data_IF_937593027137
#
_entry.id   IF_937593027137
#
_cell.length_a   1.000
_cell.length_b   1.000
_cell.length_c   1.000
_cell.angle_alpha   90.00
_cell.angle_beta   90.00
_cell.angle_gamma   90.00
#
_symmetry.space_group_name_H-M   'P 1'
#
loop_
_entity.id
_entity.type
_entity.pdbx_description
1 polymer ?
#
# COMPACT_ATOMS: atom_id res chain seq x y z
N UNK A 1 37.73 -23.61 27.49
CA UNK A 1 37.37 -23.59 25.89
C UNK A 1 35.89 -22.31 26.06
N UNK A 2 36.64 -21.49 25.10
CA UNK A 2 35.33 -20.58 24.22
C UNK A 2 34.76 -21.09 22.78
N UNK A 3 33.54 -21.05 23.37
CA UNK A 3 32.90 -21.40 22.05
C UNK A 3 32.32 -20.12 21.74
N UNK A 4 32.83 -19.70 20.43
CA UNK A 4 32.24 -17.95 19.82
C UNK A 4 30.62 -18.56 19.94
N UNK A 5 30.14 -17.58 20.27
CA UNK A 5 28.86 -17.33 19.47
C UNK A 5 28.80 -16.26 18.15
N UNK A 6 28.45 -16.36 17.27
CA UNK A 6 28.49 -15.25 15.85
C UNK A 6 27.45 -14.35 16.21
N UNK A 7 28.07 -13.00 15.96
CA UNK A 7 27.04 -11.91 16.36
C UNK A 7 25.92 -11.87 14.98
N UNK A 8 26.39 -12.72 14.34
CA UNK A 8 25.53 -12.23 12.56
C UNK A 8 24.12 -12.95 12.59
N UNK A 9 23.53 -13.00 13.43
CA UNK A 9 22.04 -13.39 12.97
C UNK A 9 21.07 -12.85 14.01
N UNK A 10 21.39 -11.78 14.81
CA UNK A 10 20.29 -10.63 15.59
C UNK A 10 19.69 -9.46 14.35
N UNK A 11 19.93 -9.47 13.26
CA UNK A 11 19.61 -8.70 12.78
C UNK A 11 18.02 -8.45 12.03
N UNK A 12 17.33 -10.00 11.75
CA UNK A 12 15.92 -10.59 11.46
C UNK A 12 15.22 -10.35 12.24
N UNK A 13 14.90 -10.18 13.44
CA UNK A 13 13.92 -9.87 14.02
C UNK A 13 13.32 -8.30 14.58
N UNK A 14 13.51 -7.59 14.36
CA UNK A 14 12.60 -6.53 14.58
C UNK A 14 11.82 -6.66 14.00
N UNK A 15 9.91 -6.16 14.54
CA UNK A 15 8.84 -6.14 13.90
C UNK A 15 8.58 -4.80 13.41
N UNK A 16 9.72 -4.55 12.16
CA UNK A 16 9.41 -3.75 11.49
C UNK A 16 7.84 -3.73 10.69
N UNK A 17 6.74 -3.66 11.09
CA UNK A 17 5.53 -3.50 10.11
C UNK A 17 5.93 -3.59 8.78
N UNK A 18 5.75 -5.05 8.22
CA UNK A 18 6.17 -5.07 6.24
C UNK A 18 5.70 -3.71 5.81
N UNK A 19 6.72 -2.86 4.96
CA UNK A 19 6.16 -1.82 4.68
C UNK A 19 5.04 -2.04 3.27
N UNK A 20 4.38 -1.34 4.00
CA UNK A 20 2.59 -1.04 3.02
C UNK A 20 3.00 -0.92 1.57
N UNK A 21 2.75 -2.49 0.48
CA UNK A 21 2.82 -2.56 -0.34
C UNK A 21 1.56 -1.85 -1.55
N UNK A 22 1.83 -0.97 -2.61
CA UNK A 22 0.63 -1.01 -2.98
C UNK A 22 0.79 -1.39 -4.29
N UNK A 23 -0.01 -2.33 -4.90
CA UNK A 23 -0.66 -2.79 -5.87
C UNK A 23 -1.18 -1.67 -6.92
N UNK A 24 -0.39 -1.77 -8.52
CA UNK A 24 -1.48 -0.61 -9.19
C UNK A 24 -0.65 -1.40 -10.92
N UNK A 25 -1.91 -0.99 -11.39
CA UNK A 25 -1.56 -1.19 -12.84
C UNK A 25 -0.74 -0.64 -13.69
N UNK A 26 0.19 -1.76 -14.27
CA UNK A 26 1.12 -0.87 -14.83
C UNK A 26 0.93 -0.51 -16.30
N UNK A 27 -0.08 -1.00 -16.95
CA UNK A 27 -0.92 -0.43 -18.39
C UNK A 27 -1.49 0.59 -18.04
N UNK A 28 -2.02 1.25 -16.99
CA UNK A 28 -2.78 2.39 -16.93
C UNK A 28 -1.77 3.33 -16.51
N UNK A 29 -1.55 4.83 -17.77
CA UNK A 29 -1.33 5.88 -17.51
C UNK A 29 -1.15 6.32 -16.33
N UNK A 30 -2.85 6.46 -15.75
CA UNK A 30 -3.14 7.77 -14.52
C UNK A 30 -2.01 6.81 -13.39
N UNK A 31 -1.84 5.60 -13.48
CA UNK A 31 -1.82 4.36 -12.10
C UNK A 31 -0.36 5.01 -12.36
N UNK A 32 0.24 4.32 -13.27
CA UNK A 32 1.80 5.24 -13.32
C UNK A 32 2.15 6.61 -13.09
N UNK A 33 1.58 7.49 -13.34
CA UNK A 33 1.41 9.14 -12.83
C UNK A 33 1.58 8.76 -11.85
N UNK A 34 0.92 8.57 -11.05
CA UNK A 34 0.47 8.63 -9.48
C UNK A 34 1.90 7.86 -8.68
N UNK A 35 2.08 6.43 -9.43
CA UNK A 35 3.44 5.96 -8.53
C UNK A 35 4.74 6.70 -8.48
N UNK A 36 4.67 7.25 -9.72
CA UNK A 36 5.96 8.43 -9.97
C UNK A 36 6.12 9.38 -8.97
N UNK A 37 4.64 10.17 -9.05
CA UNK A 37 4.52 10.96 -8.08
C UNK A 37 4.86 10.55 -6.73
N UNK A 38 4.69 9.39 -6.44
CA UNK A 38 4.71 8.71 -4.78
C UNK A 38 6.68 8.18 -4.70
N UNK A 39 6.78 7.52 -5.86
CA UNK A 39 8.96 7.75 -5.64
C UNK A 39 9.40 9.00 -4.95
N UNK A 40 8.96 10.20 -6.42
CA UNK A 40 9.17 11.13 -5.85
C UNK A 40 9.18 12.19 -4.37
N UNK A 41 8.43 11.75 -3.52
CA UNK A 41 7.46 12.47 -3.00
C UNK A 41 7.82 11.43 -1.29
N UNK A 42 7.82 10.23 -1.69
CA UNK A 42 8.08 8.80 -0.43
C UNK A 42 9.48 9.06 -0.08
N UNK A 43 10.09 10.69 0.43
CA UNK A 43 11.67 10.06 1.01
C UNK A 43 12.09 9.30 2.34
N UNK A 44 11.06 8.33 2.92
CA UNK A 44 11.02 7.83 3.56
C UNK A 44 10.38 6.44 3.50
N UNK A 45 10.91 5.90 1.65
CA UNK A 45 11.06 4.67 1.53
C UNK A 45 9.84 3.73 2.51
N UNK A 46 8.37 4.19 2.52
CA UNK A 46 7.43 3.91 3.37
C UNK A 46 6.54 2.79 2.53
N UNK A 47 6.68 3.14 1.08
CA UNK A 47 5.60 2.09 0.58
C UNK A 47 6.72 1.39 -0.92
N UNK A 48 6.31 -0.12 -0.97
CA UNK A 48 6.56 -0.66 -1.79
C UNK A 48 6.03 -0.48 -3.41
N UNK A 49 6.28 -0.71 -4.05
CA UNK A 49 5.45 -1.26 -5.58
C UNK A 49 5.58 -2.23 -6.62
N UNK A 50 4.04 -2.66 -6.53
CA UNK A 50 4.09 -4.08 -7.15
C UNK A 50 3.02 -3.78 -8.96
N UNK A 51 3.72 -4.26 -9.41
CA UNK A 51 2.61 -3.98 -10.97
C UNK A 51 1.55 -5.19 -10.66
N UNK A 52 0.36 -5.20 -10.68
CA UNK A 52 -0.47 -6.22 -10.65
C UNK A 52 0.09 -7.15 -11.95
N UNK A 53 0.28 -6.74 -13.09
CA UNK A 53 0.62 -7.76 -13.96
C UNK A 53 2.25 -8.73 -13.78
N UNK A 54 2.60 -8.18 -12.46
CA UNK A 54 4.04 -9.15 -12.29
C UNK A 54 3.26 -10.07 -11.21
N UNK A 55 4.17 -11.18 -11.07
CA UNK A 55 3.76 -12.26 -9.83
C UNK A 55 4.02 -11.99 -8.74
N UNK A 56 4.64 -11.16 -8.19
CA UNK A 56 4.07 -10.04 -6.99
C UNK A 56 3.23 -9.81 -7.12
N UNK A 57 2.17 -9.07 -7.63
CA UNK A 57 1.00 -8.03 -7.73
C UNK A 57 0.13 -9.18 -7.94
N UNK A 58 0.38 -10.18 -8.77
CA UNK A 58 -0.81 -11.05 -8.86
C UNK A 58 -1.00 -12.32 -7.19
N UNK A 59 0.02 -12.26 -6.82
CA UNK A 59 0.30 -13.20 -5.69
C UNK A 59 -0.52 -12.29 -4.22
N UNK A 60 -0.43 -11.03 -4.46
CA UNK A 60 -0.83 -10.18 -3.45
C UNK A 60 -2.30 -9.96 -3.50
N UNK A 61 -2.68 -9.65 -4.55
CA UNK A 61 -4.18 -9.83 -4.99
C UNK A 61 -5.15 -10.47 -4.83
N UNK A 62 -4.64 -12.17 -5.06
CA UNK A 62 -4.97 -13.08 -5.19
C UNK A 62 -5.17 -13.78 -3.45
N UNK A 63 -4.06 -13.41 -2.55
CA UNK A 63 -3.99 -13.71 -1.01
C UNK A 63 -4.98 -12.79 -0.37
N UNK A 64 -5.55 -11.64 -0.94
CA UNK A 64 -6.64 -11.01 -0.08
C UNK A 64 -7.98 -10.85 -1.59
N UNK A 65 -8.01 -12.08 -2.18
CA UNK A 65 -9.05 -12.41 -2.76
C UNK A 65 -9.53 -11.53 -3.35
N UNK A 66 -8.64 -10.83 -4.48
CA UNK A 66 -8.57 -9.88 -5.58
C UNK A 66 -8.55 -10.79 -6.87
N UNK A 67 -9.25 -10.52 -8.16
CA UNK A 67 -8.76 -11.45 -9.26
C UNK A 67 -8.03 -10.15 -9.98
N UNK A 68 -6.18 -10.68 -10.15
CA UNK A 68 -5.69 -10.04 -10.63
C UNK A 68 -6.01 -9.82 -11.90
N UNK A 69 -7.11 -10.25 -12.72
CA UNK A 69 -7.70 -10.15 -14.32
C UNK A 69 -8.26 -8.73 -14.45
N UNK A 70 -8.94 -8.38 -13.62
CA UNK A 70 -9.97 -7.05 -13.07
C UNK A 70 -9.15 -5.84 -13.05
N UNK A 71 -9.13 -4.91 -13.64
CA UNK A 71 -8.84 -3.70 -13.86
C UNK A 71 -9.07 -2.76 -12.26
N UNK A 72 -8.24 -3.34 -11.71
CA UNK A 72 -7.94 -2.24 -10.19
C UNK A 72 -6.46 -0.78 -10.39
N UNK A 73 -7.40 -0.33 -10.26
CA UNK A 73 -6.85 1.24 -10.10
C UNK A 73 -5.58 1.66 -9.22
N UNK A 74 -5.67 1.17 -7.89
CA UNK A 74 -5.06 1.66 -7.17
C UNK A 74 -5.19 0.17 -5.75
N UNK A 75 -4.73 -0.30 -5.36
CA UNK A 75 -4.53 -1.29 -4.04
C UNK A 75 -3.09 -0.85 -3.25
N UNK A 76 -3.73 -0.69 -1.75
CA UNK A 76 -2.14 -0.53 -0.82
C UNK A 76 -2.99 -1.63 0.15
N UNK A 77 -2.15 -2.56 0.03
CA UNK A 77 -1.80 -3.90 2.00
C UNK A 77 -0.95 -3.34 1.90
N UNK A 78 -1.41 -3.23 3.63
CA UNK A 78 -0.48 -3.25 4.96
C UNK A 78 -1.27 -4.14 6.06
N UNK A 79 -0.44 -4.23 7.35
CA UNK A 79 -0.76 -5.70 8.28
C UNK A 79 -1.87 -5.10 8.76
N UNK A 80 -2.83 -4.16 8.57
CA UNK A 80 -4.11 -3.56 9.08
C UNK A 80 -5.29 -4.30 8.03
N UNK A 81 -5.11 -4.51 6.47
CA UNK A 81 -5.73 -4.76 5.81
C UNK A 81 -4.97 -4.19 4.18
N UNK A 82 -6.34 -4.55 3.11
CA UNK A 82 -6.00 -4.12 1.95
C UNK A 82 -7.17 -2.69 1.70
N UNK A 83 -6.96 -1.44 0.81
CA UNK A 83 -7.64 -1.00 0.66
C UNK A 83 -7.28 -0.44 -1.10
N UNK A 84 -8.78 -0.25 -1.63
CA UNK A 84 -8.53 0.00 -2.96
C UNK A 84 -8.88 1.52 -3.25
N UNK A 85 -8.20 1.81 -4.52
CA UNK A 85 -8.98 2.99 -5.33
C UNK A 85 -8.84 4.43 -4.98
N UNK A 86 -9.89 5.10 -4.79
CA UNK A 86 -9.38 6.61 -3.65
C UNK A 86 -8.92 6.63 -2.63
N UNK A 87 -9.77 5.83 -1.37
CA UNK A 87 -9.29 5.30 -0.46
C UNK A 87 -7.64 4.82 -0.19
N UNK A 88 -6.98 3.59 -0.80
CA UNK A 88 -6.15 3.53 -0.97
C UNK A 88 -5.14 5.05 -1.07
N UNK A 89 -5.77 5.77 -2.04
CA UNK A 89 -4.78 6.97 -2.20
C UNK A 89 -4.65 8.25 -1.46
N UNK A 90 -6.26 8.16 -0.52
CA UNK A 90 -6.14 9.48 0.62
C UNK A 90 -5.50 8.17 1.93
N UNK A 91 -5.57 7.32 2.11
CA UNK A 91 -4.11 6.74 3.37
C UNK A 91 -3.15 7.06 3.29
N UNK A 92 -2.51 6.83 1.37
CA UNK A 92 -1.09 6.67 1.32
C UNK A 92 -0.76 8.06 1.41
N UNK A 93 -1.44 9.43 0.26
CA UNK A 93 -1.32 10.72 0.80
C UNK A 93 -1.04 11.63 2.72
N UNK A 94 -2.72 10.63 3.65
CA UNK A 94 -2.36 10.97 4.98
C UNK A 94 -1.10 10.27 5.41
N UNK A 95 -0.15 9.30 4.89
CA UNK A 95 0.84 8.24 5.59
C UNK A 95 2.08 8.80 4.86
N UNK A 96 2.39 10.33 3.76
CA UNK A 96 3.23 10.96 3.27
C UNK A 96 3.86 11.90 4.36
N UNK A 97 2.43 12.46 5.30
CA UNK A 97 2.90 13.71 6.58
C UNK A 97 2.92 15.02 5.83
N UNK A 98 3.27 15.79 6.55
CA UNK A 98 3.53 16.57 6.37
C UNK A 98 2.15 18.02 5.87
N UNK A 99 2.71 18.85 4.56
CA UNK A 99 1.47 19.53 3.92
C UNK A 99 0.53 18.21 3.25
N UNK A 100 1.00 17.35 2.60
CA UNK A 100 -0.12 16.61 2.46
C UNK A 100 -1.20 16.30 3.30
N UNK A 101 -0.79 16.04 4.58
CA UNK A 101 -2.01 15.82 5.60
C UNK A 101 -3.03 17.37 5.66
N UNK A 102 -2.65 17.98 5.50
CA UNK A 102 -3.35 19.18 4.86
C UNK A 102 -4.01 19.23 4.09
N UNK A 103 -3.40 18.87 2.82
CA UNK A 103 -4.25 18.57 1.38
C UNK A 103 -5.10 17.45 1.24
N UNK A 104 -4.90 16.36 2.13
CA UNK A 104 -6.01 15.27 2.43
C UNK A 104 -7.03 15.88 3.01
N UNK A 105 -6.94 17.05 3.98
CA UNK A 105 -8.00 17.44 5.03
C UNK A 105 -8.77 18.49 4.41
N UNK A 106 -7.88 18.83 3.95
CA UNK A 106 -8.45 20.25 2.66
C UNK A 106 -9.31 20.09 1.64
N UNK A 107 -8.90 18.40 1.09
CA UNK A 107 -9.53 18.05 0.10
C UNK A 107 -11.47 17.39 1.02
N UNK A 108 -11.07 17.10 2.23
CA UNK A 108 -12.08 16.13 2.83
C UNK A 108 -13.43 16.88 3.15
N UNK A 109 -13.67 18.21 2.71
CA UNK A 109 -14.68 19.21 3.43
C UNK A 109 -16.29 18.15 2.47
N UNK A 110 -15.86 16.98 1.96
CA UNK A 110 -17.28 16.59 1.16
C UNK A 110 -17.35 15.09 1.11
N UNK A 111 -16.18 14.62 2.24
CA UNK A 111 -16.32 13.29 2.79
C UNK A 111 -16.66 13.13 4.30
N UNK A 112 -17.95 12.77 4.63
CA UNK A 112 -18.65 12.39 6.03
C UNK A 112 -17.78 11.71 6.73
N UNK A 113 -18.02 11.69 7.67
CA UNK A 113 -16.85 10.88 9.01
C UNK A 113 -17.02 9.62 9.12
N UNK A 114 -18.02 8.69 8.72
CA UNK A 114 -18.77 7.45 8.53
C UNK A 114 -17.25 6.21 7.68
N UNK A 115 -16.79 7.12 6.59
CA UNK A 115 -16.30 6.14 6.02
C UNK A 115 -14.74 5.54 6.53
N UNK A 116 -14.28 5.86 7.27
CA UNK A 116 -13.15 5.09 7.86
C UNK A 116 -13.20 3.19 8.32
N UNK A 117 -14.98 2.73 8.28
CA UNK A 117 -14.89 0.95 8.02
C UNK A 117 -15.18 0.63 7.29
N UNK A 118 -15.30 1.05 6.28
CA UNK A 118 -16.45 0.05 5.30
C UNK A 118 -15.77 0.17 3.65
N UNK A 119 -14.43 -0.09 3.23
CA UNK A 119 -13.95 -1.19 2.49
C UNK A 119 -13.00 -1.61 2.90
N UNK A 120 -12.86 -2.27 3.72
CA UNK A 120 -11.85 -3.65 3.66
C UNK A 120 -12.38 -4.74 2.51
N UNK A 121 -11.64 -4.97 2.14
CA UNK A 121 -11.22 -5.91 0.88
C UNK A 121 -12.45 -6.94 1.08
N UNK A 122 -13.90 -6.85 0.82
CA UNK A 122 -14.66 -7.89 1.29
C UNK A 122 -14.67 -8.68 0.26
N UNK A 123 -13.82 -10.42 0.89
CA UNK A 123 -14.01 -11.37 0.17
C UNK A 123 -15.23 -12.07 -0.90
N UNK A 124 -16.11 -11.13 -1.44
CA UNK A 124 -17.36 -11.60 -2.25
C UNK A 124 -17.55 -10.65 -3.52
N UNK A 125 -16.71 -11.17 -4.37
CA UNK A 125 -17.58 -11.50 -5.65
C UNK A 125 -16.93 -12.84 -6.82
N UNK A 126 -17.07 -13.34 -6.56
CA UNK A 126 -16.87 -15.09 -7.54
C UNK A 126 -18.18 -14.28 -8.25
#
# INVERSE_FOLDING_TARGET
MRAGLNRTDQSLNTPHAAPATIVFDGVCLLCNGWVKFLLRHDRRARYRFAAMQGQAGRALLQQHGLDPDDPLSFLLVNHSGAWSDSDALVRVLAGLGGLWRFAAVCGGVVHDSAWLTRYRVSPHRA
#
